data_IF_312544312858
#
_entry.id   IF_312544312858
#
_cell.length_a   1.000
_cell.length_b   1.000
_cell.length_c   1.000
_cell.angle_alpha   90.00
_cell.angle_beta   90.00
_cell.angle_gamma   90.00
#
_symmetry.space_group_name_H-M   'P 1'
#
loop_
_entity.id
_entity.type
_entity.pdbx_description
1 polymer ?
#
# COMPACT_ATOMS: atom_id res chain seq x y z
N UNK A 1 34.16 -1.09 9.36
CA UNK A 1 32.60 -0.59 9.01
C UNK A 1 31.84 -2.05 9.45
N UNK A 2 31.33 -1.58 10.43
CA UNK A 2 30.17 -1.96 11.09
C UNK A 2 29.01 -2.49 10.32
N UNK A 3 27.96 -3.08 9.76
CA UNK A 3 26.69 -2.96 8.97
C UNK A 3 25.85 -3.69 10.25
N UNK A 4 24.78 -3.02 10.44
CA UNK A 4 23.79 -3.84 11.07
C UNK A 4 22.69 -4.26 10.31
N UNK A 5 22.55 -5.14 10.44
CA UNK A 5 21.48 -6.44 9.67
C UNK A 5 20.46 -6.18 11.01
N UNK A 6 19.13 -5.83 10.47
CA UNK A 6 18.19 -5.93 11.43
C UNK A 6 17.74 -7.57 11.12
N UNK A 7 18.42 -7.96 12.39
CA UNK A 7 17.82 -9.79 12.78
C UNK A 7 16.34 -10.30 12.79
N UNK A 8 15.64 -9.21 12.97
CA UNK A 8 13.99 -9.14 13.84
C UNK A 8 13.16 -9.74 12.36
N UNK A 9 13.27 -11.39 12.88
CA UNK A 9 12.47 -12.21 11.86
C UNK A 9 12.65 -13.22 11.93
N UNK A 10 14.33 -13.69 11.75
CA UNK A 10 14.83 -14.95 11.45
C UNK A 10 14.01 -16.69 11.68
N UNK A 11 13.48 -16.46 13.47
CA UNK A 11 11.94 -17.17 13.20
C UNK A 11 11.08 -16.49 13.74
N UNK A 12 10.73 -15.98 12.57
CA UNK A 12 9.11 -15.05 13.00
C UNK A 12 8.56 -15.80 12.38
N UNK A 13 7.15 -16.20 13.24
CA UNK A 13 5.85 -16.72 13.10
C UNK A 13 5.40 -16.01 11.44
N UNK A 14 4.66 -16.91 10.93
CA UNK A 14 3.71 -16.37 9.39
C UNK A 14 2.94 -15.39 9.55
N UNK A 15 2.90 -14.25 8.80
CA UNK A 15 2.46 -13.01 9.03
C UNK A 15 1.19 -12.97 7.73
N UNK A 16 0.53 -12.59 7.35
CA UNK A 16 -0.64 -11.55 6.52
C UNK A 16 -0.49 -10.04 6.13
N UNK A 17 -0.21 -9.74 5.42
CA UNK A 17 0.17 -7.99 5.39
C UNK A 17 -1.15 -8.06 3.87
N UNK A 18 -2.27 -6.86 4.45
CA UNK A 18 -3.16 -6.61 3.44
C UNK A 18 -3.74 -5.15 3.26
N UNK A 19 -3.13 -4.99 1.93
CA UNK A 19 -3.92 -3.22 2.03
C UNK A 19 -4.97 -3.39 1.11
N UNK A 20 -5.92 -2.24 1.40
CA UNK A 20 -7.70 -2.38 1.04
C UNK A 20 -7.56 -1.11 0.04
N UNK A 21 -8.29 -1.00 -1.28
CA UNK A 21 -8.64 -0.34 -2.26
C UNK A 21 -9.89 -0.14 -2.75
N UNK A 22 -10.66 1.10 -1.93
CA UNK A 22 -12.23 0.89 -2.57
C UNK A 22 -12.32 1.39 -3.67
N UNK A 23 -13.66 1.30 -4.27
CA UNK A 23 -14.06 1.50 -5.65
C UNK A 23 -15.30 2.07 -5.38
N UNK A 24 -16.34 1.78 -4.82
CA UNK A 24 -17.31 2.56 -4.35
C UNK A 24 -17.53 3.26 -2.88
N UNK A 25 -16.70 2.68 -1.52
CA UNK A 25 -16.18 2.96 -0.88
C UNK A 25 -15.08 4.24 -1.04
N UNK A 26 -14.92 5.06 0.23
CA UNK A 26 -13.45 6.11 -0.06
C UNK A 26 -11.98 5.26 -0.55
N UNK A 27 -11.19 5.52 -1.54
CA UNK A 27 -10.52 5.48 -2.28
C UNK A 27 -9.18 4.25 -1.38
N UNK A 28 -9.15 4.88 -0.61
CA UNK A 28 -8.29 4.06 0.43
C UNK A 28 -9.18 3.17 1.55
N UNK A 29 -9.89 2.54 1.51
CA UNK A 29 -10.99 2.02 2.04
C UNK A 29 -10.80 2.48 3.83
N UNK A 30 -10.82 3.72 4.28
CA UNK A 30 -10.98 3.96 5.68
C UNK A 30 -11.92 3.61 6.27
N UNK A 31 -11.68 3.15 7.18
CA UNK A 31 -12.71 2.40 8.32
C UNK A 31 -13.43 0.74 7.80
N UNK A 32 -12.57 0.74 6.57
CA UNK A 32 -13.21 -0.79 6.71
C UNK A 32 -12.23 -1.87 7.48
N UNK A 33 -13.44 -2.57 8.06
CA UNK A 33 -12.59 -3.98 8.79
C UNK A 33 -12.86 -5.02 8.51
N UNK A 34 -11.19 -5.56 8.52
CA UNK A 34 -11.12 -6.52 7.99
C UNK A 34 -11.23 -8.15 9.42
N UNK A 35 -11.57 -9.22 8.52
CA UNK A 35 -11.72 -10.60 9.78
C UNK A 35 -10.80 -11.32 8.76
N UNK A 36 -9.57 -12.28 9.62
CA UNK A 36 -9.05 -13.31 9.13
C UNK A 36 -9.54 -14.43 10.24
N UNK A 37 -10.30 -15.20 9.70
CA UNK A 37 -9.72 -16.78 10.21
C UNK A 37 -9.33 -17.77 10.21
N UNK A 38 -8.37 -18.57 11.21
CA UNK A 38 -7.89 -18.95 11.00
C UNK A 38 -8.35 -20.85 11.00
N UNK A 39 -7.67 -21.63 10.31
CA UNK A 39 -8.21 -23.24 10.45
C UNK A 39 -8.11 -23.91 12.19
N UNK A 40 -9.31 -24.30 12.66
CA UNK A 40 -9.34 -24.89 13.75
C UNK A 40 -9.28 -23.57 15.29
N UNK A 41 -9.33 -22.24 14.78
CA UNK A 41 -9.53 -21.30 15.48
C UNK A 41 -10.61 -20.68 15.66
N UNK A 42 -12.25 -21.35 15.21
CA UNK A 42 -13.23 -20.68 15.16
C UNK A 42 -13.76 -19.30 15.53
N UNK A 43 -13.45 -19.00 17.07
CA UNK A 43 -13.66 -19.29 18.12
C UNK A 43 -13.29 -18.01 18.63
N UNK A 44 -11.81 -17.41 17.79
CA UNK A 44 -10.84 -16.16 17.56
C UNK A 44 -10.52 -15.51 16.35
N UNK A 45 -11.49 -14.76 16.10
CA UNK A 45 -10.48 -14.59 15.04
C UNK A 45 -10.11 -13.00 14.55
N UNK A 46 -9.32 -12.79 14.06
CA UNK A 46 -8.28 -11.85 14.11
C UNK A 46 -8.91 -10.41 13.15
N UNK A 47 -9.08 -9.32 14.10
CA UNK A 47 -9.88 -8.38 13.35
C UNK A 47 -9.19 -7.10 13.40
N UNK A 48 -9.09 -6.27 12.00
CA UNK A 48 -8.16 -4.80 12.12
C UNK A 48 -9.14 -4.46 11.28
N UNK A 49 -9.32 -2.88 11.83
CA UNK A 49 -9.31 -1.63 10.58
C UNK A 49 -8.36 -0.75 10.04
N UNK A 50 -9.19 -0.46 8.83
CA UNK A 50 -8.19 0.51 7.84
C UNK A 50 -8.21 1.90 8.70
N UNK A 51 -6.95 2.04 9.41
CA UNK A 51 -7.17 3.67 10.08
C UNK A 51 -6.27 4.54 8.84
N UNK A 52 -6.14 5.72 8.90
CA UNK A 52 -5.78 6.56 8.21
C UNK A 52 -4.48 7.77 8.39
N UNK A 53 -4.24 7.56 9.58
CA UNK A 53 -3.65 8.54 11.05
C UNK A 53 -4.01 7.71 12.34
N UNK A 54 -2.94 8.24 13.10
CA UNK A 54 -2.75 8.40 14.49
C UNK A 54 -1.68 9.52 14.93
N UNK A 55 -2.48 10.88 15.76
CA UNK A 55 -1.49 11.33 16.47
C UNK A 55 -1.60 12.93 15.45
N UNK A 56 -0.69 13.97 15.75
CA UNK A 56 -0.84 14.81 15.33
C UNK A 56 0.27 15.45 13.96
N UNK A 57 0.54 15.59 13.20
CA UNK A 57 1.12 14.70 12.23
C UNK A 57 2.04 13.89 11.50
N UNK A 58 1.31 12.95 12.72
CA UNK A 58 2.06 11.70 12.04
C UNK A 58 1.06 10.90 10.97
N UNK A 59 1.50 10.12 10.06
CA UNK A 59 0.54 9.40 9.66
C UNK A 59 0.94 7.47 9.78
N UNK A 60 0.51 6.48 10.32
CA UNK A 60 0.58 5.64 10.26
C UNK A 60 0.19 4.95 8.94
N UNK A 61 0.67 3.70 8.74
CA UNK A 61 0.77 2.76 7.46
C UNK A 61 -0.64 2.17 7.43
N UNK A 62 -1.31 2.60 6.18
CA UNK A 62 -2.59 2.27 5.96
C UNK A 62 -3.05 0.19 5.82
N UNK A 63 -1.63 0.10 6.05
CA UNK A 63 -1.53 -1.74 5.70
C UNK A 63 -1.58 -2.05 7.01
N UNK A 64 -2.84 -3.19 6.61
CA UNK A 64 -3.31 -3.89 7.88
C UNK A 64 -2.39 -5.29 8.01
N UNK A 65 -1.42 -5.66 9.24
CA UNK A 65 -0.41 -6.52 9.53
C UNK A 65 -1.16 -7.66 10.91
N UNK A 66 -1.11 -8.64 10.42
CA UNK A 66 -1.50 -9.55 11.30
C UNK A 66 -0.32 -10.90 11.33
N UNK A 67 -0.63 -11.06 12.83
CA UNK A 67 0.58 -12.11 13.27
C UNK A 67 0.00 -13.34 12.77
N UNK A 68 0.15 -14.15 12.70
CA UNK A 68 -0.62 -15.71 12.08
C UNK A 68 -0.12 -16.80 13.72
N UNK A 69 1.33 -16.62 14.20
CA UNK A 69 2.02 -17.29 14.41
C UNK A 69 2.12 -18.69 13.90
N UNK A 70 2.98 -20.16 14.08
CA UNK A 70 3.42 -21.05 13.31
C UNK A 70 2.29 -21.72 12.85
N UNK A 71 2.65 -22.04 11.81
CA UNK A 71 1.37 -22.93 10.10
C UNK A 71 0.48 -22.75 10.69
N UNK A 72 -0.33 -21.33 10.84
CA UNK A 72 -1.61 -20.94 10.76
C UNK A 72 -1.97 -21.65 9.00
N UNK A 73 -2.91 -21.52 9.11
CA UNK A 73 -3.92 -22.00 7.90
C UNK A 73 -4.94 -21.06 7.91
N UNK A 74 -5.13 -20.21 6.65
CA UNK A 74 -6.55 -19.29 6.62
C UNK A 74 -7.44 -19.77 6.14
N UNK A 75 -8.74 -19.94 6.89
CA UNK A 75 -9.71 -20.63 6.62
C UNK A 75 -10.65 -19.35 6.00
N UNK A 76 -10.39 -18.39 5.93
CA UNK A 76 -11.42 -16.93 5.71
C UNK A 76 -10.85 -15.73 5.62
N UNK A 77 -10.87 -14.82 4.94
CA UNK A 77 -11.00 -13.41 5.03
C UNK A 77 -11.79 -12.68 4.33
N UNK A 78 -12.51 -12.03 5.23
CA UNK A 78 -13.92 -11.50 5.29
C UNK A 78 -13.34 -9.62 5.26
N UNK A 79 -13.99 -8.86 4.22
CA UNK A 79 -13.86 -7.57 4.40
C UNK A 79 -15.51 -6.84 4.44
N UNK A 80 -15.48 -6.14 5.77
CA UNK A 80 -16.56 -5.00 5.57
C UNK A 80 -16.59 -3.66 4.97
N UNK A 81 -16.60 -3.34 4.10
CA UNK A 81 -16.14 -2.06 3.64
C UNK A 81 -16.99 -0.70 4.07
N UNK A 82 -17.02 0.42 3.88
CA UNK A 82 -17.14 1.58 4.46
C UNK A 82 -18.09 2.08 3.50
N UNK A 83 -19.33 2.78 3.71
CA UNK A 83 -20.09 3.17 3.09
C UNK A 83 -21.82 2.89 3.82
N UNK A 84 -22.73 3.27 3.07
CA UNK A 84 -23.98 3.54 3.04
C UNK A 84 -24.39 2.18 3.01
N UNK A 85 -24.14 1.22 2.38
CA UNK A 85 -24.17 -0.25 2.53
C UNK A 85 -23.66 -1.20 2.95
N UNK A 86 -22.62 -0.80 3.49
CA UNK A 86 -21.82 -1.71 4.46
C UNK A 86 -21.34 -2.88 3.94
N UNK A 87 -21.23 -3.31 2.99
CA UNK A 87 -21.19 -3.93 1.91
C UNK A 87 -20.01 -5.00 2.35
N UNK A 88 -20.24 -6.48 2.52
CA UNK A 88 -19.16 -7.44 3.19
C UNK A 88 -18.85 -8.37 1.78
N UNK A 89 -17.46 -8.73 2.05
CA UNK A 89 -16.89 -9.69 0.57
C UNK A 89 -16.05 -10.06 1.02
N UNK A 90 -16.03 -11.65 0.62
CA UNK A 90 -14.79 -12.66 1.35
C UNK A 90 -13.96 -12.83 -0.04
N UNK A 91 -12.50 -12.84 0.25
CA UNK A 91 -11.59 -13.08 -0.59
C UNK A 91 -10.66 -14.34 -0.42
N UNK A 92 -10.99 -14.53 -1.52
CA UNK A 92 -9.99 -16.16 -2.10
C UNK A 92 -8.78 -15.68 -2.93
N UNK A 93 -7.43 -16.48 -2.30
CA UNK A 93 -6.37 -16.28 -3.14
C UNK A 93 -5.25 -15.90 -2.07
N UNK A 94 -5.88 -15.89 -0.61
CA UNK A 94 -4.97 -15.06 0.22
C UNK A 94 -3.57 -16.17 0.36
N UNK A 95 -2.95 -15.87 0.72
CA UNK A 95 -1.57 -16.41 1.45
C UNK A 95 -1.01 -15.81 2.28
N UNK A 96 -0.52 -16.85 3.21
CA UNK A 96 0.69 -16.17 4.21
C UNK A 96 2.17 -15.85 3.86
N UNK A 97 2.51 -14.96 4.90
CA UNK A 97 3.68 -14.50 4.19
C UNK A 97 4.25 -13.74 2.73
N UNK A 98 2.77 -13.08 2.64
CA UNK A 98 2.87 -12.09 1.70
C UNK A 98 2.23 -11.20 1.88
N UNK A 99 2.62 -10.09 0.61
CA UNK A 99 1.49 -9.16 0.95
C UNK A 99 0.20 -9.17 -0.02
N UNK A 100 -1.10 -8.97 0.31
CA UNK A 100 -2.15 -8.57 -0.58
C UNK A 100 -2.86 -7.04 -1.01
N UNK A 101 -3.44 -6.92 -1.97
CA UNK A 101 -4.30 -5.98 -2.47
C UNK A 101 -5.20 -6.54 -2.66
N UNK A 102 -6.04 -6.34 -2.29
CA UNK A 102 -7.50 -6.59 -1.55
C UNK A 102 -8.51 -5.13 -2.42
N UNK A 103 -8.78 -5.46 -3.63
CA UNK A 103 -9.58 -4.34 -4.15
C UNK A 103 -11.80 -4.45 -4.21
N UNK A 104 -12.23 -3.50 -3.88
CA UNK A 104 -13.60 -3.60 -3.99
C UNK A 104 -14.36 -4.03 -4.84
N UNK A 105 -14.83 -5.02 -4.82
CA UNK A 105 -15.83 -5.72 -5.65
C UNK A 105 -15.17 -6.75 -6.57
N UNK A 106 -14.04 -7.38 -6.08
CA UNK A 106 -13.21 -8.16 -7.05
C UNK A 106 -13.47 -9.70 -6.74
N UNK A 107 -13.23 -9.84 -5.30
CA UNK A 107 -13.86 -11.06 -4.46
C UNK A 107 -12.32 -11.94 -4.53
N UNK A 108 -11.15 -11.01 -5.20
CA UNK A 108 -9.85 -12.15 -5.49
C UNK A 108 -8.81 -10.98 -5.06
N UNK A 109 -7.47 -11.92 -4.36
CA UNK A 109 -6.83 -11.11 -3.93
C UNK A 109 -5.47 -10.95 -4.71
N UNK A 110 -5.00 -9.93 -5.07
CA UNK A 110 -3.66 -9.97 -5.67
C UNK A 110 -2.41 -9.32 -5.08
N UNK A 111 -1.63 -10.45 -5.28
CA UNK A 111 0.00 -10.47 -4.32
C UNK A 111 0.25 -9.14 -5.41
N UNK A 112 0.80 -8.41 -4.13
CA UNK A 112 1.96 -7.26 -4.12
C UNK A 112 3.44 -7.63 -4.19
N UNK A 113 4.57 -6.65 -4.27
CA UNK A 113 5.71 -6.83 -3.55
C UNK A 113 6.09 -5.17 -3.28
N UNK A 114 5.91 -4.92 -1.92
CA UNK A 114 5.95 -3.43 -2.11
C UNK A 114 7.51 -2.92 -1.73
N UNK A 115 8.66 -3.77 -1.92
CA UNK A 115 9.38 -3.54 -2.47
C UNK A 115 10.07 -3.23 -3.84
N UNK A 116 9.17 -3.89 -4.74
CA UNK A 116 8.87 -3.41 -6.31
C UNK A 116 8.89 -1.92 -6.44
N UNK A 117 8.97 -0.98 -6.00
CA UNK A 117 9.02 0.48 -6.10
C UNK A 117 10.34 0.98 -6.75
N UNK A 118 10.18 0.61 -7.96
CA UNK A 118 11.48 1.34 -8.69
C UNK A 118 11.57 2.99 -8.13
N UNK A 119 12.80 2.87 -7.21
CA UNK A 119 13.38 4.43 -6.93
C UNK A 119 13.69 4.52 -8.32
N UNK A 120 12.75 5.49 -9.31
CA UNK A 120 13.17 5.96 -10.21
C UNK A 120 14.13 7.03 -10.22
N UNK A 121 15.37 7.23 -10.61
CA UNK A 121 16.63 8.09 -10.34
C UNK A 121 15.89 9.29 -11.37
N UNK A 122 15.80 11.04 -10.99
CA UNK A 122 15.50 11.15 -11.76
C UNK A 122 15.77 11.66 -13.40
N UNK A 123 16.70 11.03 -13.78
CA UNK A 123 17.14 10.74 -15.23
C UNK A 123 15.88 9.57 -15.52
N UNK A 124 16.07 8.40 -15.13
CA UNK A 124 14.48 7.90 -15.33
C UNK A 124 12.44 8.01 -14.87
N UNK A 125 12.78 9.09 -14.06
CA UNK A 125 11.48 9.35 -13.59
C UNK A 125 11.21 11.16 -14.83
N UNK A 126 12.17 11.16 -15.30
CA UNK A 126 11.84 12.16 -16.51
C UNK A 126 11.28 12.00 -17.54
N UNK A 127 10.32 12.57 -18.10
CA UNK A 127 9.03 12.30 -18.73
C UNK A 127 9.82 12.92 -19.91
N UNK A 128 9.59 12.17 -21.45
CA UNK A 128 10.06 12.83 -22.48
C UNK A 128 9.50 14.11 -22.41
N UNK A 129 10.03 14.96 -22.75
CA UNK A 129 9.91 16.48 -22.73
C UNK A 129 8.24 17.13 -23.48
N UNK A 130 7.60 15.76 -24.55
CA UNK A 130 6.42 15.82 -24.95
C UNK A 130 5.22 15.61 -24.29
N UNK A 131 5.46 15.00 -22.99
CA UNK A 131 4.46 14.59 -21.87
C UNK A 131 4.35 15.33 -20.83
N UNK A 132 4.79 16.57 -20.77
CA UNK A 132 5.53 17.27 -19.33
C UNK A 132 3.71 18.19 -18.76
N UNK A 133 3.45 18.74 -20.40
CA UNK A 133 2.18 19.86 -19.91
C UNK A 133 1.58 19.74 -21.42
N UNK A 134 0.12 18.71 -21.41
CA UNK A 134 -0.37 19.21 -22.34
C UNK A 134 -0.71 20.57 -22.87
N UNK A 135 -0.57 21.12 -24.09
CA UNK A 135 -0.78 22.87 -24.56
C UNK A 135 -2.08 23.31 -23.84
N UNK A 136 -2.15 23.91 -22.80
CA UNK A 136 -3.72 24.58 -22.69
C UNK A 136 -4.30 25.12 -24.00
N UNK A 137 -5.38 23.98 -23.66
CA UNK A 137 -6.55 24.73 -24.92
C UNK A 137 -7.64 24.61 -23.78
N UNK A 138 -8.08 26.00 -24.14
CA UNK A 138 -9.25 26.50 -24.01
C UNK A 138 -9.65 27.76 -22.91
N UNK A 139 -10.73 28.37 -22.38
CA UNK A 139 -10.83 29.98 -21.95
C UNK A 139 -10.05 29.65 -20.57
N UNK A 140 -10.54 28.53 -19.84
CA UNK A 140 -10.33 28.23 -18.11
C UNK A 140 -8.62 27.81 -18.65
N UNK A 141 -7.61 28.06 -19.07
CA UNK A 141 -6.56 27.76 -18.60
C UNK A 141 -5.60 28.65 -18.49
N UNK A 142 -4.77 28.73 -17.37
CA UNK A 142 -3.74 30.21 -17.13
C UNK A 142 -2.14 29.41 -16.88
N UNK A 143 -1.92 30.70 -18.43
CA UNK A 143 -0.23 30.59 -18.90
C UNK A 143 -0.29 31.08 -17.56
N UNK A 144 1.28 30.80 -16.90
CA UNK A 144 2.40 30.91 -16.48
C UNK A 144 2.55 31.97 -17.15
N UNK A 145 3.34 33.37 -17.11
CA UNK A 145 3.67 34.13 -17.35
C UNK A 145 5.17 33.81 -17.63
N UNK A 146 5.88 33.27 -16.66
CA UNK A 146 7.37 32.58 -16.72
C UNK A 146 7.16 31.27 -16.16
N UNK A 147 8.37 30.39 -16.78
CA UNK A 147 8.66 29.40 -16.18
C UNK A 147 9.44 29.18 -14.62
N UNK A 148 8.71 28.80 -14.01
CA UNK A 148 9.34 28.53 -12.86
C UNK A 148 10.51 27.93 -12.78
N UNK A 149 11.46 28.24 -12.65
CA UNK A 149 12.98 27.76 -12.62
C UNK A 149 13.01 27.01 -11.54
N UNK A 150 13.18 25.38 -11.78
CA UNK A 150 13.04 24.55 -10.66
C UNK A 150 14.73 24.64 -10.25
N UNK A 151 15.28 24.72 -8.95
CA UNK A 151 16.65 24.55 -8.35
C UNK A 151 17.25 23.20 -8.96
N UNK A 152 18.04 23.22 -9.81
CA UNK A 152 18.93 22.14 -9.92
C UNK A 152 19.56 21.33 -8.36
N UNK A 153 18.97 20.58 -8.56
CA UNK A 153 18.98 19.24 -7.51
C UNK A 153 20.18 18.23 -7.55
N UNK A 154 21.29 18.59 -6.63
CA UNK A 154 22.56 17.82 -7.17
C UNK A 154 22.20 16.66 -6.17
N UNK A 155 22.42 15.36 -6.81
CA UNK A 155 22.11 14.38 -5.79
C UNK A 155 23.22 13.45 -6.24
N UNK A 156 24.02 12.90 -4.48
CA UNK A 156 24.59 11.69 -5.11
C UNK A 156 24.08 9.95 -4.87
N UNK A 157 24.50 9.48 -5.56
CA UNK A 157 23.73 7.89 -5.84
C UNK A 157 24.85 7.24 -4.39
N UNK A 158 24.00 6.76 -4.00
CA UNK A 158 24.76 5.68 -2.60
C UNK A 158 25.27 4.37 -2.69
N UNK A 159 24.74 4.25 -3.85
CA UNK A 159 24.83 2.65 -4.60
C UNK A 159 26.04 3.02 -5.62
N UNK A 160 25.69 3.98 -6.18
CA UNK A 160 27.17 3.61 -7.64
C UNK A 160 28.38 4.65 -7.23
N UNK A 161 28.33 5.59 -6.26
CA UNK A 161 28.76 6.26 -5.90
C UNK A 161 29.24 7.94 -6.86
N UNK A 162 27.69 7.92 -8.24
CA UNK A 162 28.21 9.12 -9.06
C UNK A 162 26.97 10.48 -8.21
N UNK A 163 27.82 11.45 -8.66
CA UNK A 163 27.33 12.89 -8.21
C UNK A 163 27.08 13.37 -9.72
#
# INVERSE_FOLDING_TARGET
>A
MQVFENRWGSKAGDFLAMNLRGTKSNRDAAGARVTVLLEGEERSPLTRTVRLGEGFQSQSSKRLHFGLGKNAKIASVTVRWPGPTFATETFSGIQKNKFHLLVEGTGKASITDPRKGLFQTPEKAAVKDEERIPKPEGPNSILLQTRQLFPQIRYKDLATGRT
#
